data_IF_591855073745
#
_entry.id   IF_591855073745
#
_cell.length_a   1.000
_cell.length_b   1.000
_cell.length_c   1.000
_cell.angle_alpha   90.00
_cell.angle_beta   90.00
_cell.angle_gamma   90.00
#
_symmetry.space_group_name_H-M   'P 1'
#
loop_
_entity.id
_entity.type
_entity.pdbx_description
1 polymer ?
#
# COMPACT_ATOMS: atom_id res chain seq x y z
N UNK A 1 -18.95 9.54 -23.07
CA UNK A 1 -19.31 10.53 -23.36
C UNK A 1 -18.78 10.99 -25.36
N UNK A 2 -20.12 11.46 -25.78
CA UNK A 2 -20.28 11.42 -27.28
C UNK A 2 -20.22 12.98 -27.23
N UNK A 3 -19.44 13.08 -28.71
CA UNK A 3 -18.85 14.17 -29.16
C UNK A 3 -19.24 14.06 -30.56
N UNK A 4 -19.24 15.10 -31.44
CA UNK A 4 -19.71 15.57 -32.30
C UNK A 4 -18.29 16.33 -33.31
N UNK A 5 -17.56 15.42 -34.83
CA UNK A 5 -16.52 16.13 -35.57
C UNK A 5 -17.19 16.99 -36.35
N UNK A 6 -17.04 18.15 -36.85
CA UNK A 6 -17.68 18.73 -38.08
C UNK A 6 -16.08 19.65 -38.65
N UNK A 7 -15.83 19.32 -39.91
CA UNK A 7 -14.32 19.96 -40.10
C UNK A 7 -13.53 20.07 -39.04
N UNK A 8 -13.24 21.43 -38.60
CA UNK A 8 -11.89 21.45 -37.73
C UNK A 8 -12.78 21.84 -36.32
N UNK A 9 -13.77 21.58 -36.26
CA UNK A 9 -14.49 22.07 -34.87
C UNK A 9 -14.78 20.44 -34.22
N UNK A 10 -15.06 20.43 -32.62
CA UNK A 10 -15.61 19.48 -32.11
C UNK A 10 -16.29 20.14 -31.49
N UNK A 11 -17.68 19.22 -30.82
CA UNK A 11 -18.81 19.64 -30.20
C UNK A 11 -19.10 18.75 -28.39
N UNK A 12 -18.92 19.27 -27.70
CA UNK A 12 -19.18 18.29 -26.46
C UNK A 12 -20.63 18.94 -25.98
N UNK A 13 -21.34 18.64 -24.92
CA UNK A 13 -22.52 19.01 -24.04
C UNK A 13 -21.88 20.54 -23.50
N UNK A 14 -20.56 20.28 -23.21
CA UNK A 14 -20.07 21.77 -22.85
C UNK A 14 -19.84 23.31 -24.02
N UNK A 15 -19.97 22.90 -24.67
CA UNK A 15 -19.76 24.05 -26.07
C UNK A 15 -18.87 23.07 -27.43
N UNK A 16 -18.57 24.15 -27.89
CA UNK A 16 -18.38 24.20 -29.60
C UNK A 16 -16.98 24.77 -29.56
N UNK A 17 -16.38 23.53 -29.52
CA UNK A 17 -14.18 24.39 -29.74
C UNK A 17 -13.83 24.06 -31.17
N UNK A 18 -12.97 25.10 -31.32
CA UNK A 18 -12.52 24.85 -32.71
C UNK A 18 -10.86 24.42 -32.38
N UNK A 19 -9.80 23.74 -33.53
CA UNK A 19 -9.04 22.92 -33.13
C UNK A 19 -8.12 23.12 -34.89
N UNK A 20 -6.72 23.41 -34.50
CA UNK A 20 -6.00 23.33 -36.05
C UNK A 20 -5.06 22.00 -35.98
N UNK A 21 -4.83 21.37 -37.03
CA UNK A 21 -3.45 20.68 -37.25
C UNK A 21 -2.35 21.55 -37.73
N UNK A 22 -0.93 21.53 -37.38
CA UNK A 22 -0.11 22.57 -37.63
C UNK A 22 1.25 21.66 -37.38
N UNK A 23 1.80 21.76 -38.73
CA UNK A 23 3.19 20.85 -38.47
C UNK A 23 2.99 19.54 -37.15
N UNK A 24 1.72 18.53 -38.02
CA UNK A 24 1.34 17.48 -37.19
C UNK A 24 1.07 17.85 -35.64
N UNK A 25 1.37 19.03 -34.94
CA UNK A 25 0.47 18.94 -33.64
C UNK A 25 -0.98 19.50 -33.81
N UNK A 26 -1.31 19.04 -33.07
CA UNK A 26 -3.06 19.91 -32.38
C UNK A 26 -2.98 20.71 -31.70
N UNK A 27 -3.51 21.72 -32.57
CA UNK A 27 -3.85 23.02 -31.35
C UNK A 27 -4.85 23.40 -31.18
N UNK A 28 -5.32 23.67 -30.36
CA UNK A 28 -6.62 24.02 -29.53
C UNK A 28 -6.75 25.59 -28.74
N UNK A 29 -7.53 26.21 -29.19
CA UNK A 29 -7.69 27.65 -28.47
C UNK A 29 -8.72 27.65 -27.21
N UNK A 30 -8.64 28.80 -26.52
CA UNK A 30 -9.87 28.17 -25.62
C UNK A 30 -9.58 29.90 -24.77
N UNK A 31 -9.94 29.51 -23.30
CA UNK A 31 -10.04 30.90 -22.71
C UNK A 31 -9.59 30.06 -21.18
N UNK A 32 -8.83 30.48 -20.40
CA UNK A 32 -8.45 30.58 -19.35
C UNK A 32 -8.50 30.93 -18.26
N UNK A 33 -9.25 30.88 -17.21
CA UNK A 33 -9.35 31.88 -16.03
C UNK A 33 -8.31 31.79 -15.09
N UNK A 34 -8.12 32.43 -14.67
CA UNK A 34 -6.68 32.72 -13.52
C UNK A 34 -7.43 32.92 -12.30
N UNK A 35 -6.81 32.66 -11.41
CA UNK A 35 -6.95 32.60 -9.89
C UNK A 35 -7.95 33.91 -9.01
N UNK A 36 -7.74 35.17 -9.96
CA UNK A 36 -8.02 36.05 -10.04
C UNK A 36 -9.49 36.19 -10.87
N UNK A 37 -9.99 35.54 -11.22
CA UNK A 37 -11.51 35.30 -11.89
C UNK A 37 -11.29 36.05 -13.35
N UNK A 38 -10.10 36.24 -13.77
CA UNK A 38 -9.83 36.94 -15.45
C UNK A 38 -9.80 35.90 -16.65
N UNK A 39 -10.46 36.26 -17.57
CA UNK A 39 -10.40 35.27 -18.54
C UNK A 39 -9.28 35.73 -19.66
N UNK A 40 -8.62 34.55 -19.71
CA UNK A 40 -7.49 35.17 -20.43
C UNK A 40 -7.61 34.19 -21.77
N UNK A 41 -6.73 34.35 -22.87
CA UNK A 41 -6.61 33.65 -24.23
C UNK A 41 -6.01 32.36 -24.24
N UNK A 42 -5.96 31.39 -24.26
CA UNK A 42 -5.53 30.17 -23.70
C UNK A 42 -5.61 28.88 -25.28
N UNK A 43 -3.63 28.61 -24.88
CA UNK A 43 -3.29 27.87 -26.30
C UNK A 43 -2.56 27.01 -25.63
N UNK A 44 -3.63 25.50 -25.88
CA UNK A 44 -2.71 24.13 -25.59
C UNK A 44 -2.14 23.48 -27.18
N UNK A 45 -1.41 22.68 -26.57
CA UNK A 45 -0.48 22.29 -28.11
C UNK A 45 0.03 20.99 -27.74
N UNK A 46 -0.98 19.89 -28.27
CA UNK A 46 -0.73 18.42 -28.19
C UNK A 46 0.30 18.08 -29.64
N UNK A 47 1.50 16.98 -28.98
CA UNK A 47 1.97 16.17 -30.45
C UNK A 47 1.31 15.33 -30.31
N UNK A 48 1.68 14.87 -31.53
CA UNK A 48 1.21 13.10 -31.92
C UNK A 48 2.70 12.19 -30.88
N UNK A 49 1.70 11.15 -30.50
CA UNK A 49 2.87 10.12 -29.35
C UNK A 49 2.87 9.03 -30.74
N UNK A 50 3.59 8.22 -30.51
CA UNK A 50 4.04 6.92 -30.82
C UNK A 50 3.32 6.05 -30.04
N UNK A 51 2.59 4.10 -30.45
CA UNK A 51 2.46 3.68 -29.50
C UNK A 51 3.55 2.75 -28.71
N UNK A 52 4.93 3.11 -28.85
CA UNK A 52 5.76 2.80 -27.92
C UNK A 52 5.68 4.05 -26.87
N UNK A 53 6.10 5.31 -27.20
CA UNK A 53 5.38 6.46 -26.45
C UNK A 53 4.29 6.35 -25.36
N UNK A 54 2.99 5.57 -26.23
CA UNK A 54 1.88 5.78 -25.00
C UNK A 54 1.66 4.54 -24.39
N UNK A 55 2.65 3.16 -24.75
CA UNK A 55 2.96 2.05 -23.87
C UNK A 55 3.78 2.54 -22.27
N UNK A 56 4.83 3.80 -22.83
CA UNK A 56 5.48 3.73 -21.74
C UNK A 56 4.72 4.45 -20.33
N UNK A 57 3.79 5.75 -21.21
CA UNK A 57 3.03 6.87 -20.21
C UNK A 57 1.88 6.05 -19.29
N UNK A 58 1.21 4.58 -20.10
CA UNK A 58 0.76 3.78 -19.38
C UNK A 58 1.01 3.24 -18.06
N UNK A 59 2.53 2.47 -18.63
CA UNK A 59 3.34 1.93 -18.00
C UNK A 59 3.49 2.89 -16.47
N UNK A 60 3.25 4.47 -16.25
CA UNK A 60 3.43 5.04 -14.79
C UNK A 60 2.38 4.75 -14.34
N UNK A 61 1.01 4.04 -15.02
CA UNK A 61 0.24 4.07 -14.01
C UNK A 61 0.24 3.64 -12.50
N UNK A 62 -0.15 4.61 -11.51
CA UNK A 62 0.31 4.39 -10.52
C UNK A 62 -0.81 3.04 -9.61
N UNK A 63 0.76 1.69 -9.29
CA UNK A 63 -0.26 0.50 -9.23
C UNK A 63 -0.28 0.92 -7.57
N UNK A 64 -1.39 0.70 -7.15
CA UNK A 64 -1.07 0.59 -5.37
C UNK A 64 -0.30 -0.68 -4.57
N UNK A 65 0.61 -1.09 -4.00
CA UNK A 65 1.52 -1.67 -3.92
C UNK A 65 0.16 -2.89 -2.93
N UNK A 66 0.56 -4.17 -4.02
CA UNK A 66 -0.57 -5.17 -3.26
C UNK A 66 0.42 -6.12 -1.75
N UNK A 67 -0.16 -5.14 -1.15
CA UNK A 67 0.73 -5.20 0.74
C UNK A 67 0.10 -6.64 1.10
N UNK A 68 -1.11 -7.36 0.85
CA UNK A 68 -1.59 -8.63 1.18
C UNK A 68 -0.51 -9.70 0.44
N UNK A 69 -0.26 -9.57 -0.64
CA UNK A 69 0.67 -10.21 -1.18
C UNK A 69 1.98 -10.50 -0.53
N UNK A 70 2.28 -9.45 0.02
CA UNK A 70 3.95 -9.19 0.33
C UNK A 70 4.29 -9.48 2.10
N UNK A 71 2.91 -9.08 2.57
CA UNK A 71 2.98 -9.51 3.74
C UNK A 71 3.28 -11.75 3.88
N UNK A 72 2.53 -12.51 2.64
CA UNK A 72 2.25 -13.57 2.77
C UNK A 72 3.46 -14.04 2.91
N UNK A 73 3.97 -15.07 3.90
CA UNK A 73 5.02 -15.61 4.42
C UNK A 73 5.29 -15.90 5.84
N UNK A 74 6.48 -16.29 5.94
CA UNK A 74 7.32 -16.96 7.36
C UNK A 74 7.96 -15.96 7.72
N UNK A 75 7.56 -15.25 8.98
CA UNK A 75 8.53 -14.07 9.31
C UNK A 75 9.28 -14.96 11.04
N UNK A 76 10.43 -14.96 11.13
CA UNK A 76 10.70 -14.79 12.04
C UNK A 76 11.42 -13.56 13.02
N UNK A 77 11.25 -13.64 14.25
CA UNK A 77 11.67 -12.28 15.15
C UNK A 77 13.02 -12.14 15.23
N UNK A 78 13.18 -10.90 14.62
CA UNK A 78 15.28 -10.53 14.71
C UNK A 78 15.03 -9.27 16.04
N UNK A 79 13.78 -8.61 16.67
CA UNK A 79 13.77 -7.36 17.39
C UNK A 79 12.90 -6.89 18.25
N UNK A 80 12.90 -6.59 19.36
CA UNK A 80 11.33 -5.93 19.77
C UNK A 80 11.84 -4.92 20.08
N UNK A 81 10.99 -3.81 20.27
CA UNK A 81 10.94 -2.27 21.32
C UNK A 81 9.33 -2.47 22.17
N UNK A 82 10.12 -2.05 23.33
CA UNK A 82 8.54 -1.31 23.98
C UNK A 82 8.73 0.23 24.68
N UNK A 83 7.46 0.88 24.45
CA UNK A 83 7.47 2.62 24.39
C UNK A 83 9.25 3.15 23.56
N UNK A 84 9.22 2.21 22.31
CA UNK A 84 10.00 3.06 21.84
C UNK A 84 12.15 2.30 22.15
N UNK A 85 12.25 1.90 23.38
CA UNK A 85 13.08 1.10 23.86
C UNK A 85 13.59 -0.27 23.43
N UNK A 86 14.66 -0.44 23.01
CA UNK A 86 14.73 -2.21 22.88
C UNK A 86 14.72 -2.85 23.39
N UNK A 87 14.13 -3.87 23.44
CA UNK A 87 13.99 -5.33 24.35
C UNK A 87 14.97 -6.19 24.24
N UNK A 88 15.72 -6.75 24.82
CA UNK A 88 16.46 -7.76 25.07
C UNK A 88 15.67 -9.15 25.35
N UNK A 89 16.00 -10.27 24.11
CA UNK A 89 15.09 -11.08 23.55
C UNK A 89 16.41 -12.71 24.18
N UNK A 90 15.82 -13.74 24.41
CA UNK A 90 16.16 -15.05 24.45
C UNK A 90 16.49 -15.45 23.63
N UNK A 91 17.68 -16.57 23.70
CA UNK A 91 17.35 -17.31 22.35
C UNK A 91 16.42 -18.12 21.65
N UNK A 92 15.36 -18.28 23.01
CA UNK A 92 13.92 -19.25 22.25
C UNK A 92 12.83 -18.00 21.41
N UNK A 93 12.87 -16.72 21.88
CA UNK A 93 12.34 -15.73 21.41
C UNK A 93 12.76 -15.47 20.28
N UNK A 94 13.82 -15.54 19.64
CA UNK A 94 14.47 -15.14 18.61
C UNK A 94 14.09 -16.24 17.77
N UNK A 95 13.31 -17.44 17.93
CA UNK A 95 13.02 -18.53 17.22
C UNK A 95 11.72 -18.31 16.75
N UNK A 96 10.71 -17.24 18.10
CA UNK A 96 9.37 -16.76 17.28
C UNK A 96 9.19 -16.73 15.92
N UNK A 97 8.17 -17.39 15.13
CA UNK A 97 7.87 -16.79 14.04
C UNK A 97 6.26 -16.47 14.19
N UNK A 98 5.74 -16.23 12.75
CA UNK A 98 4.62 -15.64 12.69
C UNK A 98 4.26 -15.98 10.92
N UNK A 99 3.18 -16.72 10.33
CA UNK A 99 3.43 -17.21 9.32
C UNK A 99 1.90 -16.64 8.87
N UNK A 100 2.30 -15.94 7.56
CA UNK A 100 0.80 -15.54 6.94
C UNK A 100 0.57 -15.86 5.87
N UNK A 101 -0.62 -16.40 5.85
CA UNK A 101 -1.32 -17.35 4.64
C UNK A 101 -2.14 -16.27 3.71
N UNK A 102 -2.86 -16.83 3.03
CA UNK A 102 -4.11 -15.84 2.45
C UNK A 102 -4.98 -15.38 3.73
N UNK A 103 -5.61 -15.71 4.23
CA UNK A 103 -6.47 -15.74 5.53
C UNK A 103 -6.69 -15.91 6.59
N UNK A 104 -5.26 -16.73 6.98
CA UNK A 104 -5.19 -17.29 8.54
C UNK A 104 -3.73 -16.69 8.68
N UNK A 105 -3.19 -16.68 10.27
CA UNK A 105 -2.09 -16.58 10.99
C UNK A 105 -1.61 -17.50 11.73
N UNK A 106 -1.06 -18.25 11.84
CA UNK A 106 -0.17 -18.96 12.71
C UNK A 106 1.06 -19.14 13.22
N UNK A 107 1.09 -18.65 14.56
CA UNK A 107 2.30 -18.43 15.26
C UNK A 107 3.46 -19.48 16.25
N UNK A 108 4.21 -19.35 16.23
CA UNK A 108 5.64 -20.43 16.26
C UNK A 108 5.75 -19.64 17.65
N UNK A 109 5.20 -20.31 18.93
CA UNK A 109 5.94 -18.89 20.34
C UNK A 109 6.81 -20.11 20.87
N UNK A 110 7.95 -20.19 20.78
CA UNK A 110 9.35 -21.35 21.64
C UNK A 110 9.54 -20.30 22.64
N UNK A 111 9.57 -21.54 23.50
CA UNK A 111 9.86 -21.40 25.28
C UNK A 111 10.85 -22.51 25.50
N UNK A 112 11.79 -22.35 26.66
CA UNK A 112 12.04 -23.71 27.20
C UNK A 112 11.63 -24.54 28.30
N UNK A 113 10.87 -25.62 28.03
CA UNK A 113 10.22 -26.55 28.42
C UNK A 113 11.00 -27.59 29.08
N UNK A 114 12.30 -27.84 28.83
CA UNK A 114 13.54 -28.43 29.31
C UNK A 114 14.83 -27.20 29.39
N UNK A 115 15.74 -28.07 29.98
CA UNK A 115 17.17 -27.26 29.80
C UNK A 115 17.54 -27.24 28.53
N UNK A 116 17.26 -27.73 27.78
CA UNK A 116 18.50 -28.12 26.39
C UNK A 116 17.87 -27.32 25.28
N UNK A 117 16.37 -28.07 25.05
CA UNK A 117 15.95 -27.09 23.80
C UNK A 117 14.57 -26.37 23.84
N UNK A 118 14.83 -25.13 23.19
CA UNK A 118 13.40 -24.22 22.61
C UNK A 118 12.71 -24.74 22.21
N UNK A 119 11.25 -25.30 22.33
CA UNK A 119 10.43 -26.02 21.88
C UNK A 119 9.19 -24.84 21.70
N UNK A 120 7.83 -25.30 20.94
CA UNK A 120 6.52 -24.51 20.62
C UNK A 120 5.49 -25.52 20.90
N UNK A 121 4.52 -24.72 21.36
CA UNK A 121 3.59 -25.24 21.79
C UNK A 121 2.27 -25.19 20.42
N UNK A 122 1.83 -26.01 19.43
CA UNK A 122 0.87 -25.96 18.97
C UNK A 122 -0.04 -24.56 18.99
N UNK A 123 -0.09 -23.33 18.46
CA UNK A 123 -1.19 -22.56 18.96
C UNK A 123 -1.95 -22.98 17.67
N UNK A 124 -3.61 -21.85 18.12
CA UNK A 124 -4.85 -21.77 17.51
C UNK A 124 -4.62 -21.17 16.35
N UNK A 125 -4.71 -21.31 14.96
CA UNK A 125 -4.42 -20.96 13.42
C UNK A 125 -5.92 -19.73 13.60
N UNK A 126 -5.07 -18.82 13.15
CA UNK A 126 -6.41 -17.43 13.45
C UNK A 126 -6.66 -17.05 12.35
N UNK A 127 -8.27 -16.53 11.87
CA UNK A 127 -8.43 -15.67 10.35
C UNK A 127 -8.11 -14.26 10.74
N UNK A 128 -7.54 -13.50 9.75
CA UNK A 128 -7.03 -12.25 9.80
C UNK A 128 -7.60 -11.92 8.82
N UNK A 129 -7.85 -9.99 8.54
CA UNK A 129 -7.84 -9.27 7.44
C UNK A 129 -7.20 -8.34 7.17
N UNK A 130 -7.00 -7.86 6.17
CA UNK A 130 -5.90 -6.46 5.57
C UNK A 130 -7.03 -5.40 4.94
N UNK A 131 -6.76 -4.32 5.34
CA UNK A 131 -6.96 -3.11 4.52
C UNK A 131 -5.78 -2.45 4.08
N UNK A 132 -5.26 -1.80 3.29
CA UNK A 132 -3.84 -1.77 3.12
C UNK A 132 -2.83 -2.19 4.14
N UNK A 133 -2.23 -1.21 4.94
CA UNK A 133 -1.24 -1.33 5.52
C UNK A 133 -1.65 -1.56 7.49
N UNK A 134 -2.65 -2.47 7.42
CA UNK A 134 -3.53 -2.30 8.80
C UNK A 134 -4.05 -3.86 8.36
N UNK A 135 -3.78 -4.68 9.49
CA UNK A 135 -4.10 -6.21 9.99
C UNK A 135 -5.15 -5.78 11.08
N UNK A 136 -6.18 -6.77 11.18
CA UNK A 136 -7.12 -6.54 11.77
C UNK A 136 -7.19 -8.43 12.32
N UNK A 137 -6.84 -8.93 13.71
CA UNK A 137 -6.97 -10.27 14.50
C UNK A 137 -7.60 -9.61 15.35
N UNK A 138 -8.96 -10.40 15.78
CA UNK A 138 -9.60 -10.80 16.73
C UNK A 138 -10.42 -9.42 17.67
N UNK A 139 -10.64 -8.69 16.83
CA UNK A 139 -11.25 -7.37 16.34
C UNK A 139 -9.82 -6.41 17.04
N UNK A 140 -9.13 -6.69 17.31
CA UNK A 140 -7.74 -5.83 17.33
C UNK A 140 -7.07 -5.39 16.12
N UNK A 141 -6.58 -4.20 15.87
CA UNK A 141 -6.08 -3.39 14.88
C UNK A 141 -5.17 -3.04 14.81
N UNK A 142 -3.29 -3.42 13.98
CA UNK A 142 -2.12 -3.61 14.07
C UNK A 142 -1.73 -2.67 12.30
N UNK A 143 -0.89 -1.77 12.21
CA UNK A 143 -0.49 -1.21 11.39
C UNK A 143 1.31 -2.13 10.77
N UNK A 144 1.40 -2.44 9.77
CA UNK A 144 2.68 -3.09 9.34
C UNK A 144 3.62 -2.09 8.39
N UNK A 145 4.46 -2.52 8.01
CA UNK A 145 5.14 -2.30 6.52
C UNK A 145 6.39 -3.40 6.49
N UNK A 146 6.19 -3.41 5.17
CA UNK A 146 6.98 -5.31 4.82
C UNK A 146 7.97 -4.43 3.61
N UNK A 147 9.46 -4.70 3.62
CA UNK A 147 9.90 -4.64 2.02
C UNK A 147 10.86 -5.78 1.73
N UNK A 148 11.23 -6.55 1.08
CA UNK A 148 11.83 -7.88 1.06
C UNK A 148 12.03 -8.53 1.64
N UNK A 149 13.00 -8.17 2.70
CA UNK A 149 13.60 -8.61 4.18
C UNK A 149 12.89 -8.59 5.08
N UNK A 150 11.94 -7.52 5.41
CA UNK A 150 11.69 -7.37 6.49
C UNK A 150 10.55 -6.94 7.16
N UNK A 151 9.98 -7.29 7.86
CA UNK A 151 8.59 -6.97 8.79
C UNK A 151 8.36 -6.15 9.64
N UNK A 152 7.97 -5.48 9.86
CA UNK A 152 7.68 -4.56 11.09
C UNK A 152 6.44 -4.29 11.13
N UNK A 153 5.74 -4.33 12.40
CA UNK A 153 4.49 -4.50 13.19
C UNK A 153 4.44 -3.74 13.90
N UNK A 154 3.62 -2.54 14.24
CA UNK A 154 3.42 -1.33 15.06
C UNK A 154 2.39 -1.24 15.41
N UNK A 155 1.66 -1.36 16.83
CA UNK A 155 0.13 -1.85 17.61
C UNK A 155 0.25 -1.44 18.88
N UNK A 156 -0.98 -0.90 19.33
CA UNK A 156 -1.17 -0.39 20.73
C UNK A 156 -1.68 -0.95 21.41
N UNK A 157 -1.85 -1.64 22.26
CA UNK A 157 -2.78 -2.85 23.01
C UNK A 157 -1.90 -3.30 24.94
N UNK A 158 -2.52 -3.91 25.36
CA UNK A 158 -3.01 -3.73 26.82
C UNK A 158 -2.41 -5.57 26.67
N UNK A 159 -1.11 -6.16 27.60
CA UNK A 159 -1.33 -7.51 27.91
C UNK A 159 -2.62 -7.88 29.10
N UNK A 160 -2.93 -9.01 29.25
CA UNK A 160 -3.65 -9.47 30.11
C UNK A 160 -3.73 -8.47 31.82
N UNK A 161 -2.47 -7.85 32.16
CA UNK A 161 -2.24 -7.22 33.53
C UNK A 161 -2.63 -5.59 33.04
N UNK A 162 -3.40 -5.20 31.85
CA UNK A 162 -3.12 -4.08 31.42
C UNK A 162 -2.18 -2.65 30.98
N UNK A 163 -0.72 -3.19 30.51
CA UNK A 163 0.10 -2.77 30.55
C UNK A 163 0.50 -2.14 29.48
N UNK A 164 0.53 -1.75 28.71
CA UNK A 164 0.89 -0.81 27.04
C UNK A 164 2.30 -2.11 26.53
N UNK A 165 1.49 -2.80 25.52
CA UNK A 165 3.00 -3.43 24.71
C UNK A 165 2.81 -3.43 23.20
N UNK A 166 3.90 -3.18 22.49
CA UNK A 166 4.24 -3.65 21.18
C UNK A 166 4.26 -4.44 20.72
N UNK A 167 2.86 -5.10 20.53
CA UNK A 167 2.74 -6.69 19.75
C UNK A 167 3.98 -7.11 18.85
N UNK A 168 4.45 -7.80 19.12
CA UNK A 168 4.47 -9.02 18.11
C UNK A 168 3.51 -9.51 18.95
N UNK A 169 2.37 -9.82 18.27
CA UNK A 169 1.50 -11.10 17.91
C UNK A 169 1.71 -12.03 19.03
N UNK A 170 1.56 -12.02 19.87
CA UNK A 170 1.27 -13.13 21.18
C UNK A 170 0.09 -13.40 21.19
N UNK A 171 -0.73 -14.73 20.92
CA UNK A 171 -2.27 -15.17 20.38
C UNK A 171 -2.69 -15.50 21.93
#
# INVERSE_FOLDING_TARGET
MTYTLSGNTFTTKDGTTTFTITEGKLVIEGVYTDVQGNKKPSTTTYKRITEKELATLRAMEYKAPDYKKQLIGAWQNESATLDGEKLELSECSLKNAVIFTESTVEELIFEKYDEYNCTYKKQEIKPYTISGTTITLEGKTVTFTVTETKLVIEGTGLDEQGKMRFFFIYL
#
